data_IF_952770019523
#
_entry.id   IF_952770019523
#
_cell.length_a   1.000
_cell.length_b   1.000
_cell.length_c   1.000
_cell.angle_alpha   90.00
_cell.angle_beta   90.00
_cell.angle_gamma   90.00
#
_symmetry.space_group_name_H-M   'P 1'
#
loop_
_entity.id
_entity.type
_entity.pdbx_description
1 polymer ?
#
# COMPACT_ATOMS: atom_id res chain seq x y z
N UNK A 1 -3.78 -8.59 6.75
CA UNK A 1 -3.85 -9.75 6.76
C UNK A 1 -3.78 -10.78 7.74
N UNK A 2 -3.35 -10.22 8.62
CA UNK A 2 -2.97 -10.87 10.31
C UNK A 2 -4.23 -11.36 10.64
N UNK A 3 -5.82 -10.90 10.35
CA UNK A 3 -7.04 -10.96 10.82
C UNK A 3 -7.82 -11.95 10.18
N UNK A 4 -7.25 -11.67 8.59
CA UNK A 4 -7.45 -12.69 7.92
C UNK A 4 -7.11 -14.40 7.71
N UNK A 5 -5.82 -14.17 8.57
CA UNK A 5 -5.03 -15.41 8.56
C UNK A 5 -5.45 -15.97 10.04
N UNK A 6 -6.09 -15.47 10.66
CA UNK A 6 -6.61 -15.48 12.35
C UNK A 6 -8.01 -16.43 12.26
N UNK A 7 -8.50 -15.47 11.23
CA UNK A 7 -10.31 -16.10 10.76
C UNK A 7 -10.12 -17.35 9.57
N UNK A 8 -9.00 -17.52 8.96
CA UNK A 8 -8.82 -18.74 8.32
C UNK A 8 -8.71 -19.56 9.30
N UNK A 9 -7.85 -19.46 9.89
CA UNK A 9 -7.37 -20.83 11.17
C UNK A 9 -8.53 -20.79 12.47
N UNK A 10 -9.21 -20.13 12.52
CA UNK A 10 -10.60 -20.55 13.26
C UNK A 10 -11.34 -21.16 12.44
N UNK A 11 -11.75 -20.53 11.00
CA UNK A 11 -12.59 -21.89 10.19
C UNK A 11 -12.15 -23.08 10.23
N UNK A 12 -11.03 -22.87 9.88
CA UNK A 12 -10.65 -24.37 9.77
C UNK A 12 -10.17 -25.40 10.40
N UNK A 13 -10.43 -24.56 11.38
CA UNK A 13 -10.12 -25.34 13.08
C UNK A 13 -11.59 -25.82 13.54
N UNK A 14 -12.93 -25.54 12.39
CA UNK A 14 -14.41 -25.82 12.88
C UNK A 14 -15.02 -24.82 14.25
N UNK A 15 -14.23 -23.24 14.44
CA UNK A 15 -14.61 -22.66 15.57
C UNK A 15 -15.79 -22.01 14.49
N UNK A 16 -16.53 -21.71 15.25
CA UNK A 16 -18.09 -20.42 14.92
C UNK A 16 -17.97 -19.56 15.93
N UNK A 17 -17.33 -19.29 16.87
CA UNK A 17 -17.26 -17.72 17.60
C UNK A 17 -16.11 -17.26 16.99
N UNK A 18 -15.87 -16.07 16.34
CA UNK A 18 -14.75 -15.12 16.04
C UNK A 18 -14.72 -13.59 16.74
N UNK A 19 -15.64 -13.60 18.24
CA UNK A 19 -15.53 -12.16 18.45
C UNK A 19 -14.34 -12.20 19.37
N UNK A 20 -13.58 -13.27 19.62
CA UNK A 20 -12.12 -13.04 20.07
C UNK A 20 -11.20 -12.52 18.93
N UNK A 21 -11.58 -12.66 17.75
CA UNK A 21 -10.57 -12.04 16.73
C UNK A 21 -10.32 -10.27 16.34
N UNK A 22 -9.30 -9.66 16.16
CA UNK A 22 -9.73 -8.50 16.24
C UNK A 22 -9.85 -7.93 15.02
N UNK A 23 -10.30 -7.04 14.80
CA UNK A 23 -11.12 -6.28 13.30
C UNK A 23 -11.20 -6.96 12.42
N UNK A 24 -12.84 -7.87 13.49
CA UNK A 24 -13.92 -7.98 12.29
C UNK A 24 -14.98 -7.49 12.61
N UNK A 25 -15.79 -7.32 11.56
CA UNK A 25 -17.19 -6.74 11.83
C UNK A 25 -17.91 -8.28 11.51
N UNK A 26 -18.99 -7.99 12.61
CA UNK A 26 -19.76 -9.80 12.65
C UNK A 26 -21.19 -9.32 12.18
N UNK A 27 -22.24 -10.20 11.98
CA UNK A 27 -23.20 -9.97 11.55
C UNK A 27 -23.67 -10.43 12.87
N UNK A 28 -24.91 -9.59 13.75
CA UNK A 28 -25.79 -9.94 14.68
C UNK A 28 -27.08 -9.70 14.02
N UNK A 29 -27.93 -10.50 13.70
CA UNK A 29 -29.18 -10.56 13.36
C UNK A 29 -29.47 -9.68 12.31
N UNK A 30 -30.26 -8.32 12.45
CA UNK A 30 -30.11 -7.29 11.20
C UNK A 30 -29.30 -5.84 11.53
N UNK A 31 -28.39 -6.46 12.85
CA UNK A 31 -27.36 -4.99 12.84
C UNK A 31 -25.81 -5.58 12.46
N UNK A 32 -24.89 -5.04 12.81
CA UNK A 32 -23.60 -5.94 12.91
C UNK A 32 -22.76 -5.13 14.39
N UNK A 33 -22.03 -6.28 14.65
CA UNK A 33 -21.19 -5.87 16.21
C UNK A 33 -19.72 -6.02 15.24
N UNK A 34 -18.74 -5.12 15.66
CA UNK A 34 -17.20 -4.63 15.87
C UNK A 34 -16.72 -5.84 16.76
N UNK A 35 -15.83 -6.42 16.27
CA UNK A 35 -14.60 -6.55 17.64
C UNK A 35 -13.81 -5.78 17.72
N UNK A 36 -12.47 -6.26 18.92
CA UNK A 36 -11.48 -4.89 19.36
C UNK A 36 -10.70 -4.58 17.87
N UNK A 37 -10.42 -3.43 18.11
CA UNK A 37 -9.48 -3.02 17.04
C UNK A 37 -8.45 -3.76 16.59
N UNK A 38 -7.58 -4.01 15.85
CA UNK A 38 -6.26 -4.86 15.14
C UNK A 38 -5.19 -3.77 15.30
N UNK A 39 -4.13 -3.88 16.05
CA UNK A 39 -2.98 -2.95 15.49
C UNK A 39 -2.53 -3.00 14.76
N UNK A 40 -1.97 -1.69 14.11
CA UNK A 40 -0.99 -1.48 12.70
C UNK A 40 -0.31 -2.58 12.68
N UNK A 41 0.37 -3.44 11.76
CA UNK A 41 1.41 -4.49 11.39
C UNK A 41 2.80 -2.86 11.50
N UNK A 42 3.52 -2.83 12.10
CA UNK A 42 4.37 -2.01 12.36
C UNK A 42 5.92 -2.36 11.39
N UNK A 43 6.17 -3.60 11.22
CA UNK A 43 6.97 -4.10 10.76
C UNK A 43 6.30 -5.13 9.33
N UNK A 44 6.53 -3.77 7.93
CA UNK A 44 5.83 -4.48 7.10
C UNK A 44 6.85 -5.49 6.09
N UNK A 45 8.22 -5.79 6.61
CA UNK A 45 8.74 -6.77 5.70
C UNK A 45 8.60 -8.31 6.42
N UNK A 46 7.77 -8.26 7.65
CA UNK A 46 7.15 -9.52 7.97
C UNK A 46 5.98 -9.91 7.35
N UNK A 47 5.71 -8.86 6.16
CA UNK A 47 4.15 -9.12 5.69
C UNK A 47 4.67 -10.00 4.49
N UNK A 48 4.30 -11.68 3.93
CA UNK A 48 4.62 -12.11 2.59
C UNK A 48 4.00 -11.46 1.35
N UNK A 49 4.99 -11.63 0.56
CA UNK A 49 4.44 -11.10 -0.71
C UNK A 49 3.28 -11.77 -1.05
N UNK A 50 2.85 -11.70 -2.14
CA UNK A 50 1.48 -12.05 -2.52
C UNK A 50 1.34 -13.39 -3.35
N UNK A 51 0.83 -14.33 -3.31
CA UNK A 51 0.88 -15.62 -3.87
C UNK A 51 0.48 -15.89 -4.73
N UNK A 52 1.25 -14.91 -6.17
CA UNK A 52 1.14 -14.96 -7.27
C UNK A 52 1.14 -16.68 -8.05
N UNK A 53 1.79 -17.22 -7.26
CA UNK A 53 1.61 -18.40 -8.00
C UNK A 53 0.29 -19.40 -8.02
N UNK A 54 -0.43 -18.39 -7.17
CA UNK A 54 -2.41 -18.96 -7.30
C UNK A 54 -3.06 -17.97 -8.48
N UNK A 55 -2.90 -16.81 -9.03
CA UNK A 55 -2.89 -16.12 -9.72
C UNK A 55 -2.66 -17.18 -11.10
N UNK A 56 -3.91 -16.98 -11.99
CA UNK A 56 -3.67 -17.41 -13.50
C UNK A 56 -2.87 -15.83 -14.65
N UNK A 57 -1.49 -15.94 -14.16
CA UNK A 57 -0.67 -14.39 -14.50
C UNK A 57 -0.88 -14.61 -15.90
N UNK A 58 -1.27 -15.62 -16.61
CA UNK A 58 -1.08 -15.35 -18.27
C UNK A 58 -2.47 -14.44 -18.40
N UNK A 59 -3.72 -14.84 -17.74
CA UNK A 59 -5.14 -13.89 -17.90
C UNK A 59 -4.40 -12.16 -17.78
N UNK A 60 -3.80 -12.05 -16.48
CA UNK A 60 -3.68 -10.68 -15.74
C UNK A 60 -2.81 -10.17 -17.11
N UNK A 61 -1.57 -10.85 -17.34
CA UNK A 61 -0.75 -10.25 -18.54
C UNK A 61 -1.78 -9.75 -19.88
N UNK A 62 -2.62 -10.96 -20.70
CA UNK A 62 -3.30 -10.60 -21.91
C UNK A 62 -4.28 -9.13 -21.56
N UNK A 63 -4.56 -9.52 -20.51
CA UNK A 63 -5.90 -8.37 -20.14
C UNK A 63 -5.80 -7.08 -19.09
N UNK A 64 -4.47 -6.29 -18.81
CA UNK A 64 -4.61 -5.87 -18.09
C UNK A 64 -4.13 -4.43 -19.09
N UNK A 65 -5.32 -3.67 -18.62
CA UNK A 65 -5.48 -2.57 -19.47
C UNK A 65 -4.93 -1.31 -18.78
N UNK A 66 -4.12 -1.04 -18.09
CA UNK A 66 -3.73 -0.07 -17.21
C UNK A 66 -2.38 0.96 -18.36
N UNK A 67 -2.95 1.54 -19.60
CA UNK A 67 -1.84 2.45 -20.08
C UNK A 67 -1.50 3.68 -19.83
N UNK A 68 -0.85 3.35 -18.09
CA UNK A 68 -0.30 4.62 -17.50
C UNK A 68 0.77 5.53 -18.57
N UNK A 69 1.10 4.19 -19.51
CA UNK A 69 2.58 4.77 -20.33
C UNK A 69 2.78 4.22 -21.49
N UNK A 70 3.52 4.79 -22.22
CA UNK A 70 3.92 3.72 -23.84
C UNK A 70 4.66 3.07 -23.32
N UNK A 71 5.57 2.59 -22.15
CA UNK A 71 6.59 1.54 -21.99
C UNK A 71 5.45 0.39 -21.24
N UNK A 72 4.39 0.73 -20.51
CA UNK A 72 3.33 0.07 -19.76
C UNK A 72 2.14 -0.37 -20.87
N UNK A 73 1.83 -0.02 -21.92
CA UNK A 73 1.47 -0.13 -23.14
C UNK A 73 1.96 -1.07 -24.33
N UNK A 74 2.98 -0.95 -24.27
CA UNK A 74 4.31 -2.30 -25.12
C UNK A 74 4.87 -3.53 -23.88
N UNK A 75 4.50 -3.65 -22.86
CA UNK A 75 4.47 -4.11 -21.67
C UNK A 75 4.28 -5.23 -22.00
N UNK A 76 4.79 -6.36 -22.32
CA UNK A 76 3.75 -8.19 -22.66
C UNK A 76 3.64 -8.78 -21.04
N UNK A 77 4.21 -8.78 -20.23
CA UNK A 77 4.23 -8.99 -18.16
C UNK A 77 4.01 -8.37 -17.54
N UNK A 78 3.40 -7.53 -17.68
CA UNK A 78 3.27 -6.35 -16.35
C UNK A 78 2.40 -6.29 -15.01
N UNK A 79 2.69 -6.49 -14.44
CA UNK A 79 2.06 -6.54 -13.18
C UNK A 79 1.85 -5.16 -12.05
N UNK A 80 0.84 -5.31 -10.89
CA UNK A 80 1.09 -4.23 -10.29
C UNK A 80 1.47 -4.76 -9.06
N UNK A 81 2.36 -3.63 -7.75
CA UNK A 81 2.81 -4.23 -6.96
C UNK A 81 2.15 -3.02 -6.10
N UNK A 82 2.14 -3.25 -4.26
CA UNK A 82 1.83 -2.45 -3.65
C UNK A 82 2.96 -2.77 -2.20
N UNK A 83 3.47 -1.75 -1.74
CA UNK A 83 4.31 -1.78 -0.50
C UNK A 83 3.87 -0.99 0.88
N UNK A 84 3.76 0.29 0.63
CA UNK A 84 3.11 1.28 1.37
C UNK A 84 1.69 0.56 2.22
N UNK A 85 1.35 1.17 3.08
CA UNK A 85 0.34 1.38 3.90
C UNK A 85 0.04 2.46 4.49
N UNK A 86 -0.92 3.56 3.86
CA UNK A 86 -1.39 4.42 4.11
C UNK A 86 -0.48 5.43 3.80
N UNK A 87 -1.30 6.87 3.95
CA UNK A 87 -0.87 8.19 3.09
C UNK A 87 -1.09 8.76 4.02
N UNK A 88 0.68 10.05 4.23
CA UNK A 88 0.74 11.08 5.24
C UNK A 88 -0.05 12.25 4.49
N UNK A 89 -0.78 12.57 3.25
CA UNK A 89 -1.35 13.83 3.35
C UNK A 89 -2.81 13.35 3.66
N UNK A 90 -3.50 14.68 4.32
CA UNK A 90 -4.65 14.99 4.79
C UNK A 90 -5.78 15.46 3.56
N UNK A 91 -5.81 14.72 2.74
CA UNK A 91 -6.84 15.67 2.07
C UNK A 91 -8.41 15.30 2.03
N UNK A 92 -9.09 16.40 2.03
CA UNK A 92 -10.13 16.40 2.84
C UNK A 92 -11.25 15.14 2.24
N UNK A 93 -11.09 15.08 0.77
CA UNK A 93 -11.88 14.25 -0.14
C UNK A 93 -11.67 13.22 -0.06
N UNK A 94 -10.41 12.79 -0.09
CA UNK A 94 -9.58 10.86 -0.18
C UNK A 94 -10.66 10.38 1.26
N UNK A 95 -11.14 9.00 0.61
CA UNK A 95 -11.58 7.97 1.38
C UNK A 95 -10.55 7.58 2.10
N UNK A 96 -9.31 7.38 2.03
CA UNK A 96 -8.35 7.20 3.03
C UNK A 96 -8.40 7.27 4.49
N UNK A 97 -8.36 9.10 4.68
CA UNK A 97 -8.75 9.84 5.29
C UNK A 97 -10.50 9.61 6.09
N UNK A 98 -10.81 9.55 5.13
CA UNK A 98 -12.46 9.50 5.80
C UNK A 98 -13.08 8.07 6.10
N UNK A 99 -12.08 7.10 5.56
CA UNK A 99 -12.09 5.73 6.08
C UNK A 99 -11.55 5.53 7.71
N UNK A 100 -10.43 6.27 7.89
CA UNK A 100 -9.76 5.85 8.80
C UNK A 100 -10.31 7.28 10.21
N UNK A 101 -10.52 7.90 10.04
CA UNK A 101 -11.50 8.95 10.65
C UNK A 101 -12.58 8.96 11.28
N UNK A 102 -13.60 8.67 10.34
CA UNK A 102 -14.98 8.33 10.47
C UNK A 102 -15.44 7.06 11.00
N UNK A 103 -14.96 5.91 10.33
CA UNK A 103 -14.90 4.83 10.79
C UNK A 103 -14.44 4.23 11.97
N UNK A 104 -13.22 5.02 12.65
CA UNK A 104 -12.76 4.93 13.73
C UNK A 104 -13.19 5.48 14.68
N UNK A 105 -13.94 6.51 14.58
CA UNK A 105 -15.01 7.60 15.41
C UNK A 105 -16.48 6.91 15.82
N UNK A 106 -17.01 6.17 14.93
CA UNK A 106 -18.52 5.49 14.64
C UNK A 106 -18.30 4.06 15.11
N UNK A 107 -17.18 3.69 14.89
CA UNK A 107 -17.08 1.90 14.74
C UNK A 107 -16.34 1.96 17.04
N UNK A 108 -15.47 2.89 17.26
CA UNK A 108 -14.83 2.81 18.80
C UNK A 108 -15.76 3.99 19.28
N UNK A 109 -16.41 4.58 18.97
CA UNK A 109 -16.98 6.15 19.93
C UNK A 109 -18.20 5.26 20.48
N UNK A 110 -18.61 3.82 20.25
CA UNK A 110 -19.89 3.34 20.72
C UNK A 110 -19.22 2.64 21.70
N UNK A 111 -18.19 2.08 21.46
CA UNK A 111 -17.90 0.66 22.64
C UNK A 111 -17.08 1.15 23.99
N UNK A 112 -15.66 1.60 22.95
CA UNK A 112 -14.49 2.22 24.11
C UNK A 112 -13.92 3.53 23.61
N UNK A 113 -14.55 4.22 24.54
CA UNK A 113 -14.35 5.81 23.92
C UNK A 113 -12.85 6.03 24.50
N UNK A 114 -12.45 5.39 25.48
CA UNK A 114 -10.95 5.50 26.05
C UNK A 114 -9.76 4.80 25.14
N UNK A 115 -9.90 3.71 24.07
CA UNK A 115 -9.04 2.46 23.49
C UNK A 115 -9.22 3.34 21.75
N UNK A 116 -9.92 4.12 21.54
CA UNK A 116 -10.08 4.78 20.36
C UNK A 116 -9.64 5.83 19.96
N UNK A 117 -9.59 6.95 21.56
CA UNK A 117 -8.78 8.19 22.08
C UNK A 117 -7.47 7.91 21.95
N UNK A 118 -7.65 6.60 22.66
CA UNK A 118 -5.71 6.12 23.13
C UNK A 118 -4.53 6.26 21.48
N UNK A 119 -5.80 5.24 20.58
CA UNK A 119 -5.33 5.14 19.24
C UNK A 119 -5.01 6.48 18.63
N UNK A 120 -6.23 7.36 18.62
CA UNK A 120 -5.93 8.83 17.98
C UNK A 120 -5.17 9.53 18.88
N UNK A 121 -4.53 9.60 19.67
CA UNK A 121 -3.55 10.27 20.73
C UNK A 121 -2.12 10.42 20.62
N UNK A 122 -1.77 8.47 20.06
CA UNK A 122 -0.21 8.44 19.74
C UNK A 122 0.16 8.86 17.82
N UNK A 123 -1.21 9.37 17.34
CA UNK A 123 -0.95 9.71 16.14
C UNK A 123 -0.32 10.96 15.56
N UNK A 124 -0.91 12.35 16.49
CA UNK A 124 -0.73 13.54 16.32
C UNK A 124 -1.38 14.64 17.09
N UNK A 125 -0.91 15.11 17.98
CA UNK A 125 -0.79 16.08 19.11
C UNK A 125 -1.15 17.66 19.23
N UNK A 126 -0.64 17.83 17.55
CA UNK A 126 -0.51 19.08 17.31
C UNK A 126 -1.94 19.88 16.26
N UNK A 127 -2.63 18.79 15.68
CA UNK A 127 -3.79 19.08 14.57
C UNK A 127 -4.51 17.96 14.96
N UNK A 128 -4.93 17.71 15.71
CA UNK A 128 -6.76 16.97 15.81
C UNK A 128 -6.67 15.85 14.44
N UNK A 129 -6.27 15.67 13.80
CA UNK A 129 -6.47 14.66 12.51
C UNK A 129 -5.78 13.63 12.49
N UNK A 130 -6.63 12.84 12.83
CA UNK A 130 -6.02 11.16 12.54
C UNK A 130 -5.62 10.74 11.02
N UNK A 131 -4.26 10.35 11.17
CA UNK A 131 -3.39 9.87 9.53
C UNK A 131 -3.25 8.59 10.45
N UNK A 132 -3.69 7.58 9.56
CA UNK A 132 -2.94 6.55 10.00
C UNK A 132 -1.84 6.62 9.41
N UNK A 133 -0.22 6.32 9.54
CA UNK A 133 0.64 6.44 9.57
C UNK A 133 1.46 5.71 8.10
N UNK A 134 1.31 6.72 7.70
CA UNK A 134 2.28 6.04 6.10
C UNK A 134 3.47 5.22 6.71
N UNK A 135 3.50 3.81 5.98
CA UNK A 135 4.10 3.04 6.45
C UNK A 135 5.03 1.89 5.38
N UNK A 136 6.40 1.63 5.43
CA UNK A 136 7.05 1.13 4.13
C UNK A 136 7.82 0.21 5.29
N UNK A 137 7.92 -1.23 4.11
CA UNK A 137 9.04 -2.25 4.19
C UNK A 137 10.64 -1.64 4.20
N UNK A 138 11.54 -2.02 4.25
CA UNK A 138 12.42 -1.89 3.71
C UNK A 138 12.67 -1.35 2.34
N UNK A 139 13.33 -0.75 1.72
CA UNK A 139 13.73 -0.84 0.22
C UNK A 139 14.16 -1.88 -0.30
N UNK A 140 14.50 -3.01 -0.07
CA UNK A 140 15.53 -3.86 -0.08
C UNK A 140 14.10 -4.97 -0.19
N UNK A 141 13.52 -4.91 0.75
CA UNK A 141 12.19 -5.84 0.51
C UNK A 141 11.42 -5.56 -0.92
N UNK A 142 11.24 -4.60 -1.29
CA UNK A 142 10.34 -4.22 -2.33
C UNK A 142 11.66 -4.41 -3.71
N UNK A 143 12.77 -4.06 -3.51
CA UNK A 143 13.46 -4.77 -4.69
C UNK A 143 13.62 -6.29 -4.66
N UNK A 144 13.91 -7.07 -3.83
CA UNK A 144 13.57 -8.56 -3.81
C UNK A 144 12.55 -8.98 -4.67
N UNK A 145 11.29 -8.26 -4.01
CA UNK A 145 10.10 -8.71 -4.15
C UNK A 145 9.88 -8.61 -6.26
N UNK A 146 10.82 -7.68 -6.77
CA UNK A 146 10.48 -7.31 -8.31
C UNK A 146 11.46 -8.64 -8.94
N UNK A 147 12.79 -8.70 -7.94
CA UNK A 147 13.63 -9.87 -8.49
C UNK A 147 12.96 -11.28 -8.76
N UNK A 148 12.18 -11.40 -7.56
CA UNK A 148 11.33 -12.95 -7.39
C UNK A 148 10.24 -12.68 -8.60
N UNK A 149 10.12 -11.62 -8.74
CA UNK A 149 8.61 -11.66 -10.31
C UNK A 149 9.18 -11.62 -11.41
N UNK A 150 10.81 -10.52 -11.55
CA UNK A 150 11.59 -11.49 -12.83
C UNK A 150 11.62 -12.80 -12.59
N UNK A 151 12.35 -13.22 -12.11
CA UNK A 151 12.93 -14.67 -12.06
C UNK A 151 12.07 -15.37 -12.21
N UNK A 152 10.74 -15.90 -11.38
CA UNK A 152 9.76 -16.64 -11.58
C UNK A 152 8.97 -16.41 -12.80
N UNK A 153 8.23 -15.10 -13.25
CA UNK A 153 7.11 -14.63 -13.99
C UNK A 153 7.88 -13.83 -15.47
N UNK A 154 9.04 -13.59 -15.17
CA UNK A 154 9.55 -12.94 -16.34
C UNK A 154 8.92 -11.40 -16.51
N UNK A 155 8.49 -10.90 -15.48
CA UNK A 155 7.97 -9.53 -16.02
C UNK A 155 9.21 -8.36 -16.57
N UNK A 156 8.36 -7.30 -17.15
CA UNK A 156 9.04 -6.43 -18.00
C UNK A 156 8.52 -5.23 -17.87
N UNK A 157 7.26 -5.15 -17.12
CA UNK A 157 6.86 -4.15 -16.36
C UNK A 157 6.48 -4.07 -14.45
N UNK A 158 6.45 -3.07 -14.10
CA UNK A 158 5.62 -2.96 -12.71
C UNK A 158 4.93 -1.90 -12.46
N UNK A 159 3.81 -1.96 -11.88
CA UNK A 159 3.20 -0.50 -11.41
C UNK A 159 3.33 -0.63 -9.95
N UNK A 160 4.15 0.25 -9.29
CA UNK A 160 3.91 0.30 -7.84
C UNK A 160 2.69 1.06 -7.32
N UNK A 161 1.76 0.94 -6.91
CA UNK A 161 0.26 1.17 -6.76
C UNK A 161 0.10 1.64 -5.06
N UNK A 162 1.61 2.01 -4.90
CA UNK A 162 1.93 2.72 -3.34
C UNK A 162 1.12 4.13 -3.58
N UNK A 163 -0.30 3.90 -2.22
CA UNK A 163 -0.73 5.04 -2.60
C UNK A 163 0.27 7.07 -2.50
N UNK A 164 1.56 7.12 -1.98
CA UNK A 164 2.38 8.08 -2.17
C UNK A 164 3.59 7.62 -2.58
N UNK A 165 4.42 7.20 -3.40
CA UNK A 165 5.60 6.55 -3.59
C UNK A 165 6.48 8.25 -3.07
N UNK A 166 6.34 9.38 -3.69
CA UNK A 166 6.81 10.27 -3.44
C UNK A 166 7.51 11.32 -1.91
N UNK A 167 6.26 10.47 -1.22
CA UNK A 167 6.12 11.29 -0.08
C UNK A 167 7.19 10.72 1.23
N UNK A 168 7.69 9.39 0.53
CA UNK A 168 9.16 9.19 1.34
C UNK A 168 10.61 9.02 0.63
N UNK A 169 10.85 10.57 0.22
CA UNK A 169 11.80 10.76 -0.47
C UNK A 169 13.08 9.63 -0.02
N UNK A 170 13.13 9.57 1.14
CA UNK A 170 14.77 8.89 1.88
C UNK A 170 14.20 7.63 0.99
N UNK A 171 13.24 7.06 1.44
CA UNK A 171 12.90 5.14 1.05
C UNK A 171 13.07 5.12 -0.55
N UNK A 172 12.46 6.57 -1.41
CA UNK A 172 12.64 6.36 -2.84
C UNK A 172 13.78 6.47 -3.42
N UNK A 173 14.52 6.91 -2.84
CA UNK A 173 16.01 7.32 -2.87
C UNK A 173 16.71 5.85 -2.85
N UNK A 174 16.63 5.44 -1.57
CA UNK A 174 16.56 4.02 -1.25
C UNK A 174 16.86 2.57 -2.11
N UNK A 175 15.52 2.85 -2.61
CA UNK A 175 14.93 1.90 -3.46
C UNK A 175 15.67 2.19 -5.31
N UNK A 176 15.69 3.23 -5.21
CA UNK A 176 16.11 3.71 -6.90
C UNK A 176 17.72 3.14 -6.83
N UNK A 177 18.31 3.23 -6.16
CA UNK A 177 19.76 2.95 -5.57
C UNK A 177 19.76 1.54 -5.43
N UNK A 178 18.96 0.50 -4.84
CA UNK A 178 19.50 -0.66 -5.05
C UNK A 178 18.75 -1.23 -6.27
N UNK A 179 17.47 -0.73 -6.71
CA UNK A 179 17.26 -0.77 -7.92
C UNK A 179 17.95 -0.77 -8.79
N UNK A 180 19.13 -0.04 -9.08
CA UNK A 180 19.71 0.47 -10.28
C UNK A 180 21.43 -0.69 -9.90
N UNK A 181 21.35 -0.67 -8.97
CA UNK A 181 22.90 -1.77 -8.41
C UNK A 181 22.35 -3.23 -8.58
N UNK A 182 20.86 -3.76 -8.48
CA UNK A 182 20.53 -4.80 -8.84
C UNK A 182 20.62 -5.33 -10.57
N UNK A 183 20.70 -4.45 -11.51
CA UNK A 183 20.38 -4.41 -12.73
C UNK A 183 19.27 -4.58 -13.39
N UNK A 184 17.78 -4.64 -11.95
CA UNK A 184 16.86 -4.81 -12.94
C UNK A 184 16.37 -3.78 -13.63
N UNK A 185 16.67 -2.22 -13.15
CA UNK A 185 16.24 -1.21 -14.25
C UNK A 185 16.19 -1.27 -16.23
N UNK A 186 17.38 -2.15 -16.61
CA UNK A 186 17.69 -2.69 -17.79
C UNK A 186 17.03 -3.56 -18.39
N UNK A 187 15.93 -4.24 -17.62
CA UNK A 187 15.21 -5.24 -18.39
C UNK A 187 13.49 -4.97 -17.50
N UNK A 188 13.58 -4.47 -16.08
CA UNK A 188 12.11 -4.26 -16.20
C UNK A 188 12.25 -2.82 -15.60
N UNK A 189 11.04 -2.09 -16.28
CA UNK A 189 10.91 -0.51 -16.10
C UNK A 189 9.48 -0.41 -15.50
N UNK A 190 9.19 1.08 -14.73
CA UNK A 190 7.95 0.92 -14.00
C UNK A 190 7.40 2.11 -13.89
N UNK A 191 6.35 2.54 -13.30
CA UNK A 191 6.03 3.22 -13.20
C UNK A 191 4.80 3.66 -11.35
N UNK A 192 5.01 5.06 -10.92
CA UNK A 192 4.51 4.73 -9.88
C UNK A 192 2.97 6.39 -9.54
N UNK A 193 2.41 6.04 -8.06
CA UNK A 193 2.06 6.79 -7.81
C UNK A 193 2.95 8.70 -6.92
N UNK A 194 2.30 9.70 -7.45
CA UNK A 194 3.42 10.56 -6.49
C UNK A 194 2.38 11.70 -6.32
N UNK A 195 3.36 12.53 -5.11
CA UNK A 195 2.33 14.03 -5.16
C UNK A 195 3.30 14.97 -5.64
N UNK A 196 2.62 15.90 -6.25
CA UNK A 196 3.50 17.46 -6.96
C UNK A 196 4.16 18.07 -5.71
N UNK A 197 3.74 18.02 -4.56
CA UNK A 197 3.86 19.02 -3.71
C UNK A 197 5.09 18.41 -3.11
N UNK A 198 6.07 16.92 -2.82
CA UNK A 198 6.88 16.47 -2.63
C UNK A 198 7.94 16.91 -3.71
N UNK A 199 7.66 16.41 -4.93
CA UNK A 199 8.88 16.15 -6.00
C UNK A 199 8.94 18.30 -6.61
N UNK A 200 8.00 19.40 -6.18
CA UNK A 200 8.07 20.63 -6.38
C UNK A 200 9.24 20.92 -5.53
N UNK A 201 9.35 20.58 -4.65
CA UNK A 201 10.42 20.96 -3.34
C UNK A 201 11.96 20.06 -3.64
N UNK A 202 11.47 18.66 -4.58
CA UNK A 202 12.82 18.27 -4.11
C UNK A 202 12.96 17.83 -5.61
N UNK A 203 13.01 18.30 -6.78
CA UNK A 203 13.05 17.68 -8.41
C UNK A 203 14.18 17.01 -9.01
N UNK A 204 14.92 16.82 -7.88
CA UNK A 204 16.25 15.81 -8.32
C UNK A 204 15.95 14.12 -8.05
N UNK A 205 14.54 14.40 -7.59
CA UNK A 205 13.75 12.61 -7.35
C UNK A 205 13.47 12.13 -8.59
N UNK A 206 13.30 12.75 -9.46
CA UNK A 206 12.70 12.36 -10.73
C UNK A 206 13.83 12.06 -11.72
N UNK A 207 14.63 12.83 -11.47
CA UNK A 207 16.04 12.42 -12.08
C UNK A 207 16.52 10.55 -11.47
N UNK A 208 16.43 10.71 -10.19
CA UNK A 208 17.26 9.63 -10.00
C UNK A 208 16.28 8.29 -10.35
N UNK A 209 14.46 8.44 -10.01
CA UNK A 209 13.90 7.74 -10.57
C UNK A 209 14.21 7.22 -12.13
N UNK A 210 13.96 8.52 -12.79
CA UNK A 210 14.14 8.02 -14.05
C UNK A 210 15.46 7.04 -14.69
N UNK A 211 16.67 7.54 -14.11
CA UNK A 211 17.88 6.29 -13.81
C UNK A 211 17.39 5.40 -13.78
N UNK A 212 16.35 4.89 -12.54
CA UNK A 212 16.16 3.97 -11.62
C UNK A 212 15.18 3.08 -12.93
N UNK A 213 15.03 3.19 -13.90
CA UNK A 213 13.92 2.47 -15.11
C UNK A 213 12.73 3.34 -14.49
N UNK A 214 12.15 4.29 -13.77
CA UNK A 214 10.76 4.81 -13.71
C UNK A 214 10.80 5.53 -14.94
N UNK A 215 9.37 5.03 -15.67
CA UNK A 215 8.85 6.31 -16.94
C UNK A 215 7.65 6.49 -16.77
N UNK A 216 7.09 6.50 -16.04
CA UNK A 216 5.63 7.09 -15.74
C UNK A 216 5.51 7.17 -13.66
N UNK A 217 5.19 8.44 -13.50
CA UNK A 217 4.59 8.98 -12.45
C UNK A 217 2.90 9.52 -12.45
N UNK A 218 2.07 8.88 -11.84
CA UNK A 218 0.86 10.06 -11.92
C UNK A 218 1.10 10.99 -10.86
N UNK A 219 0.12 12.19 -11.08
CA UNK A 219 0.19 13.00 -10.03
C UNK A 219 -1.36 13.27 -10.06
N UNK A 220 -1.94 13.54 -8.77
CA UNK A 220 -3.42 13.83 -8.14
C UNK A 220 -3.08 15.28 -7.91
N UNK A 221 -3.38 16.21 -9.02
CA UNK A 221 -3.27 17.80 -9.60
C UNK A 221 -4.51 18.59 -9.00
N UNK A 222 -5.68 18.02 -8.41
CA UNK A 222 -7.49 18.05 -7.96
C UNK A 222 -7.62 19.49 -8.27
N UNK A 223 -7.60 20.33 -8.71
CA UNK A 223 -7.16 21.83 -8.90
C UNK A 223 -5.82 22.57 -9.63
N UNK A 224 -6.39 23.66 -10.86
CA UNK A 224 -5.62 24.07 -11.45
C UNK A 224 -5.06 25.62 -10.69
N UNK A 225 -6.29 25.51 -9.49
CA UNK A 225 -5.98 27.40 -8.23
C UNK A 225 -5.31 27.71 -7.65
#
# INVERSE_FOLDING_TARGET
EETFAELYDAVDSGKSDFENINGLCLRDGSSFKYTNPRALISDLNTVPYPAYDLLELDIYFRYSTIPYSVDAYNSRRRLSTVWERGCPRGCTFCSHNGMSRIDLQNIYGSGDRKLGEKLVREVDKENDTFQAPARWPTAQYAVDNIKLLKEKYNIDFFMAVDENMTSNLKWTKDFCNLYLDSGLSETVKWGTLGDAPSVAVHPEIIKIMKNAGCTYISFGFESAS
#
